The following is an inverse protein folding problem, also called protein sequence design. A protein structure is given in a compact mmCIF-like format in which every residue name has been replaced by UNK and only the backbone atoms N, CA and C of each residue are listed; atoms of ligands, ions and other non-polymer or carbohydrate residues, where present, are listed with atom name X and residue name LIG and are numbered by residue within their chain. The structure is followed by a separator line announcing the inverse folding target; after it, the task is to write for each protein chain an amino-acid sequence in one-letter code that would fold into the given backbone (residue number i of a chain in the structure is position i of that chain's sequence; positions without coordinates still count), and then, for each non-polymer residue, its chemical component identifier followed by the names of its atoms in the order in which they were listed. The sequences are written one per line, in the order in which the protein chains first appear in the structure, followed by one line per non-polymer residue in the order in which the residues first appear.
data_IF_629285568905
#
_entry.id   IF_629285568905
#
_cell.length_a   1.000
_cell.length_b   1.000
_cell.length_c   1.000
_cell.angle_alpha   90.00
_cell.angle_beta   90.00
_cell.angle_gamma   90.00
#
_symmetry.space_group_name_H-M   'P 1'
#
loop_
_entity.id
_entity.type
_entity.pdbx_description
1 polymer ?
#
# COMPACT_ATOMS: atom_id res chain seq x y z
N UNK A 1 -28.82 -17.99 32.01
CA UNK A 1 -28.84 -16.50 32.48
C UNK A 1 -28.78 -15.43 31.56
N UNK A 2 -29.45 -14.46 31.16
CA UNK A 2 -28.80 -13.97 29.92
C UNK A 2 -28.44 -12.74 30.23
N UNK A 3 -27.10 -12.55 28.81
CA UNK A 3 -26.04 -11.93 29.36
C UNK A 3 -26.47 -10.13 28.98
N UNK A 4 -26.10 -9.65 29.64
CA UNK A 4 -26.74 -8.10 30.02
C UNK A 4 -26.48 -7.36 28.52
N UNK A 5 -27.38 -7.08 27.86
CA UNK A 5 -27.42 -5.92 26.86
C UNK A 5 -26.28 -4.61 27.20
N UNK A 6 -25.74 -4.19 26.52
CA UNK A 6 -24.62 -2.95 26.51
C UNK A 6 -25.74 -1.62 26.64
N UNK A 7 -25.61 -1.28 27.78
CA UNK A 7 -26.41 -0.28 28.22
C UNK A 7 -25.31 1.23 27.37
N UNK A 8 -25.96 1.97 26.44
CA UNK A 8 -24.96 2.95 26.16
C UNK A 8 -24.75 3.97 26.87
N UNK A 9 -23.68 3.21 28.25
CA UNK A 9 -23.12 4.60 29.00
C UNK A 9 -22.48 5.56 28.21
N UNK A 10 -22.42 7.00 29.16
CA UNK A 10 -21.70 8.16 28.59
C UNK A 10 -19.93 7.56 28.06
N UNK A 11 -19.76 7.94 26.69
CA UNK A 11 -18.30 7.50 26.38
C UNK A 11 -17.75 9.08 26.80
N UNK A 12 -16.63 8.55 27.88
CA UNK A 12 -15.88 9.32 28.71
C UNK A 12 -14.40 8.75 28.42
N UNK A 13 -14.01 9.73 26.94
CA UNK A 13 -12.94 9.89 26.83
C UNK A 13 -11.74 10.10 27.77
N UNK A 14 -10.87 8.79 28.09
CA UNK A 14 -9.83 9.32 28.78
C UNK A 14 -8.74 9.93 28.51
N UNK A 15 -7.74 10.40 28.84
CA UNK A 15 -6.47 11.00 28.30
C UNK A 15 -5.53 9.72 28.35
N UNK A 16 -5.18 9.13 27.46
CA UNK A 16 -4.22 8.34 27.87
C UNK A 16 -3.05 8.41 28.56
N UNK A 17 -2.37 9.98 29.09
CA UNK A 17 -1.55 9.95 29.12
C UNK A 17 -2.03 10.27 31.61
N UNK A 18 -3.20 10.41 31.77
CA UNK A 18 -3.42 10.12 32.98
C UNK A 18 -3.90 8.54 33.67
N UNK A 19 -3.48 7.46 32.72
CA UNK A 19 -3.76 5.95 33.23
C UNK A 19 -2.68 5.35 33.92
N UNK A 20 -2.57 5.52 35.26
CA UNK A 20 -1.60 5.44 35.99
C UNK A 20 -0.64 3.80 35.69
N UNK A 21 -1.56 3.05 35.19
CA UNK A 21 -0.68 1.28 35.23
C UNK A 21 -1.54 0.69 33.76
N UNK A 22 -0.52 1.23 32.30
CA UNK A 22 -0.97 0.19 30.80
C UNK A 22 -1.23 -1.00 31.35
N UNK A 23 -0.61 -1.75 32.09
CA UNK A 23 -0.41 -3.28 32.31
C UNK A 23 -1.86 -3.59 32.96
N UNK A 24 -2.71 -3.24 33.71
CA UNK A 24 -3.96 -3.68 33.95
C UNK A 24 -5.14 -3.80 33.19
N UNK A 25 -4.84 -3.00 31.93
CA UNK A 25 -6.15 -2.77 30.78
C UNK A 25 -6.42 -3.86 30.54
N UNK A 26 -7.85 -4.66 29.96
CA UNK A 26 -8.05 -5.73 29.45
C UNK A 26 -8.23 -5.09 27.72
N UNK A 27 -7.85 -6.39 26.86
CA UNK A 27 -7.89 -6.26 25.24
C UNK A 27 -8.92 -5.34 24.60
N UNK A 28 -10.15 -5.96 25.44
CA UNK A 28 -11.16 -5.35 24.75
C UNK A 28 -12.44 -4.11 25.94
N UNK A 29 -11.70 -3.84 26.95
CA UNK A 29 -12.26 -3.21 27.81
C UNK A 29 -12.16 -1.44 28.02
N UNK A 30 -10.78 -1.20 26.67
CA UNK A 30 -10.95 0.08 26.99
C UNK A 30 -11.14 1.04 25.61
N UNK A 31 -12.39 1.59 25.90
CA UNK A 31 -12.32 2.51 25.05
C UNK A 31 -11.32 4.19 25.03
N UNK A 32 -9.78 3.69 25.07
CA UNK A 32 -8.76 4.74 25.09
C UNK A 32 -8.01 4.23 23.55
N UNK A 33 -8.40 5.21 22.70
CA UNK A 33 -7.63 5.46 21.39
C UNK A 33 -5.86 6.19 22.02
N UNK A 34 -5.08 5.57 22.33
CA UNK A 34 -4.30 6.31 22.45
C UNK A 34 -3.15 6.31 20.98
N UNK A 35 -3.98 8.10 20.49
CA UNK A 35 -2.87 8.12 19.51
C UNK A 35 -1.46 8.82 20.33
N UNK A 36 -0.51 8.56 20.04
CA UNK A 36 0.73 9.62 19.98
C UNK A 36 0.79 10.68 20.04
N UNK A 37 0.94 11.47 20.81
CA UNK A 37 1.13 12.93 20.99
C UNK A 37 1.63 13.53 19.85
N UNK A 38 0.69 14.11 18.82
CA UNK A 38 1.25 14.49 17.96
C UNK A 38 1.51 16.16 17.44
N UNK A 39 2.74 15.87 17.86
CA UNK A 39 3.77 16.99 17.73
C UNK A 39 3.90 18.05 16.47
N UNK A 40 2.19 18.65 15.86
CA UNK A 40 2.39 19.27 15.11
C UNK A 40 2.98 20.78 15.11
N UNK A 41 3.70 21.15 14.24
CA UNK A 41 4.44 22.24 13.68
C UNK A 41 3.44 23.75 13.55
N UNK A 42 3.00 24.03 14.88
CA UNK A 42 2.29 25.44 14.51
C UNK A 42 2.97 26.62 13.64
N UNK A 43 1.62 27.09 12.66
CA UNK A 43 2.04 27.74 11.62
C UNK A 43 2.29 29.41 12.15
N UNK A 44 3.43 29.17 12.07
CA UNK A 44 4.40 30.53 12.18
C UNK A 44 5.22 31.18 10.88
N UNK A 45 4.93 32.64 11.42
CA UNK A 45 5.67 33.53 10.22
C UNK A 45 7.51 33.38 10.07
N UNK A 46 7.67 33.01 9.12
CA UNK A 46 8.89 33.03 9.06
C UNK A 46 9.90 34.12 9.07
N UNK A 47 10.62 34.61 9.93
CA UNK A 47 11.38 35.67 9.85
C UNK A 47 12.62 35.84 9.65
N UNK A 48 13.22 35.03 9.11
CA UNK A 48 14.38 34.96 8.49
C UNK A 48 14.51 34.45 7.07
N UNK A 49 15.25 33.49 6.70
CA UNK A 49 15.29 32.78 5.45
C UNK A 49 14.63 32.48 4.94
N UNK A 50 13.56 32.38 3.97
CA UNK A 50 12.66 31.31 3.38
C UNK A 50 13.40 30.03 3.01
N UNK A 51 13.00 28.64 3.62
CA UNK A 51 13.56 27.57 3.21
C UNK A 51 13.35 27.49 1.56
N UNK A 52 14.48 27.03 1.14
CA UNK A 52 14.15 26.63 -0.09
C UNK A 52 14.69 25.14 -0.78
N UNK A 53 14.46 24.45 -1.59
CA UNK A 53 14.76 23.28 -2.47
C UNK A 53 15.76 23.52 -3.27
N UNK A 54 17.29 22.98 -2.68
CA UNK A 54 18.54 23.50 -3.32
C UNK A 54 18.49 22.06 -4.47
N UNK A 55 18.10 20.92 -4.29
CA UNK A 55 18.06 20.22 -5.35
C UNK A 55 17.40 18.92 -5.82
N UNK A 56 17.48 18.20 -6.66
CA UNK A 56 16.43 17.16 -6.83
C UNK A 56 16.69 16.03 -6.14
N UNK A 57 17.97 16.08 -5.07
CA UNK A 57 17.94 14.98 -4.34
C UNK A 57 17.43 15.35 -3.13
N UNK A 58 16.26 16.08 -3.31
CA UNK A 58 15.83 16.81 -1.58
C UNK A 58 16.32 17.45 -0.78
N UNK A 59 17.76 18.30 -1.08
CA UNK A 59 18.26 19.18 -0.01
C UNK A 59 17.36 20.80 0.04
N UNK A 60 17.27 20.92 1.33
CA UNK A 60 16.94 22.27 1.16
C UNK A 60 17.91 23.17 2.07
N UNK A 61 17.73 24.43 1.65
CA UNK A 61 18.48 25.62 1.97
C UNK A 61 17.49 25.99 3.55
N UNK A 62 18.26 25.92 4.52
CA UNK A 62 17.74 26.28 5.84
C UNK A 62 18.46 27.02 6.84
N UNK A 63 18.67 28.20 7.27
CA UNK A 63 20.05 29.24 7.94
C UNK A 63 19.71 28.85 9.24
N UNK A 64 19.05 27.91 10.05
CA UNK A 64 18.70 27.95 11.65
C UNK A 64 17.77 28.43 12.14
N UNK A 65 16.91 29.06 11.21
CA UNK A 65 15.45 29.93 12.09
C UNK A 65 14.55 29.01 12.46
N UNK A 66 14.59 28.90 13.66
CA UNK A 66 13.39 28.09 14.76
C UNK A 66 11.67 28.30 14.10
N UNK A 67 11.75 29.68 14.01
CA UNK A 67 10.71 30.53 13.43
C UNK A 67 10.14 29.88 11.85
N UNK A 68 11.21 29.12 11.29
CA UNK A 68 10.58 28.89 10.15
C UNK A 68 10.55 27.29 9.99
N UNK A 69 10.60 27.19 10.97
CA UNK A 69 10.69 25.16 11.06
C UNK A 69 9.18 24.89 10.42
N UNK A 70 7.86 25.20 11.03
CA UNK A 70 6.75 25.22 10.08
C UNK A 70 6.69 25.12 8.19
N UNK A 71 7.35 25.68 8.25
CA UNK A 71 7.84 26.63 6.61
C UNK A 71 8.70 25.54 6.38
N UNK A 72 9.86 25.31 6.51
CA UNK A 72 10.83 24.12 5.96
C UNK A 72 9.51 22.72 5.81
N UNK A 73 9.27 22.23 6.76
CA UNK A 73 8.34 20.83 6.68
C UNK A 73 7.78 21.03 5.65
N UNK A 74 6.40 22.36 5.62
CA UNK A 74 5.96 22.43 4.29
C UNK A 74 6.51 22.43 2.95
N UNK A 75 7.72 23.00 2.97
CA UNK A 75 8.52 22.68 1.87
C UNK A 75 8.83 21.47 1.49
N UNK A 76 9.69 20.82 2.02
CA UNK A 76 9.97 19.68 2.24
C UNK A 76 8.49 18.49 2.31
N UNK A 77 7.52 18.76 2.62
CA UNK A 77 6.00 18.07 2.10
C UNK A 77 6.09 18.42 0.96
N UNK A 78 5.48 19.42 0.47
CA UNK A 78 5.19 19.66 -1.18
C UNK A 78 6.32 19.14 -2.30
N UNK A 79 7.98 19.27 -1.73
CA UNK A 79 8.72 18.77 -2.57
C UNK A 79 8.38 17.41 -2.84
N UNK A 80 8.20 16.70 -1.96
CA UNK A 80 8.12 14.87 -1.71
C UNK A 80 6.59 14.54 -2.39
N UNK A 81 5.72 15.61 -2.83
CA UNK A 81 4.78 15.37 -3.75
C UNK A 81 3.45 15.59 -2.78
N UNK A 82 3.26 15.88 -1.72
CA UNK A 82 2.53 15.73 -0.41
C UNK A 82 0.85 16.98 -1.38
N UNK A 83 0.04 16.89 -1.20
CA UNK A 83 -0.74 17.56 -1.78
C UNK A 83 -1.22 18.71 -0.79
N UNK A 84 -0.99 20.11 -0.92
CA UNK A 84 -0.71 21.50 0.12
C UNK A 84 -1.74 21.09 0.97
N UNK A 85 -3.53 20.39 0.53
CA UNK A 85 -4.72 20.61 1.39
C UNK A 85 -4.17 19.39 2.32
N UNK A 86 -3.44 18.70 2.13
CA UNK A 86 -2.75 17.87 3.49
C UNK A 86 -2.13 18.43 4.27
N UNK A 87 -1.24 19.52 3.67
CA UNK A 87 -0.21 19.75 5.08
C UNK A 87 -0.90 21.04 5.62
N UNK A 88 -1.97 21.39 5.07
CA UNK A 88 -2.44 22.71 5.76
C UNK A 88 -3.46 22.08 7.02
N UNK A 89 -3.94 20.84 7.35
CA UNK A 89 -4.65 19.49 8.21
C UNK A 89 -3.43 19.31 9.44
N UNK A 90 -2.20 19.58 8.81
CA UNK A 90 -0.93 19.52 9.82
C UNK A 90 0.29 18.85 9.51
N UNK A 91 1.29 18.86 9.50
CA UNK A 91 2.82 18.75 9.23
C UNK A 91 3.33 18.60 10.54
N UNK A 92 4.37 17.68 10.81
CA UNK A 92 5.51 17.12 11.58
C UNK A 92 7.06 17.08 11.46
N UNK A 93 7.91 16.77 12.09
CA UNK A 93 9.13 16.48 11.64
C UNK A 93 9.36 15.54 12.81
N UNK A 94 9.91 14.79 12.21
CA UNK A 94 11.07 13.53 13.19
C UNK A 94 12.35 13.09 12.64
N UNK A 95 13.09 12.99 13.73
CA UNK A 95 14.37 12.20 13.31
C UNK A 95 14.47 10.59 12.83
N UNK A 96 15.60 10.34 12.19
CA UNK A 96 15.85 9.29 12.10
C UNK A 96 15.74 8.06 13.10
N UNK A 97 15.23 8.34 14.33
CA UNK A 97 14.76 7.92 15.51
C UNK A 97 13.49 7.74 16.17
N UNK A 98 12.46 8.37 14.95
CA UNK A 98 11.01 8.70 15.41
C UNK A 98 11.05 10.06 16.37
N UNK A 99 12.13 10.59 16.66
CA UNK A 99 12.21 11.76 17.47
C UNK A 99 11.20 13.13 17.22
N UNK A 100 10.52 13.65 18.07
CA UNK A 100 10.03 14.71 17.33
C UNK A 100 10.50 15.89 17.37
N UNK A 101 10.75 16.45 16.35
CA UNK A 101 11.25 18.07 15.97
C UNK A 101 10.85 19.06 16.06
N UNK A 102 10.71 19.91 17.20
CA UNK A 102 10.19 20.54 17.02
C UNK A 102 10.42 22.06 17.38
N UNK A 103 11.92 22.33 17.39
CA UNK A 103 12.90 23.21 17.49
C UNK A 103 13.99 22.92 16.67
N UNK A 104 14.58 24.10 16.65
CA UNK A 104 15.92 24.39 15.51
C UNK A 104 17.14 23.46 16.10
N UNK A 105 17.32 23.60 17.07
CA UNK A 105 18.36 22.58 18.11
C UNK A 105 17.64 20.96 17.91
N UNK A 106 16.65 20.78 18.01
CA UNK A 106 16.18 19.37 17.66
C UNK A 106 16.91 18.85 16.22
N UNK A 107 16.51 19.40 14.74
CA UNK A 107 16.78 19.35 13.65
C UNK A 107 18.41 19.52 13.74
N UNK A 108 19.36 20.08 14.62
CA UNK A 108 20.88 20.19 14.27
C UNK A 108 21.07 19.19 15.50
N UNK A 109 20.15 18.62 16.39
CA UNK A 109 20.94 17.39 17.01
C UNK A 109 20.68 15.78 16.25
N UNK A 110 19.60 15.82 15.40
CA UNK A 110 19.26 15.07 14.13
C UNK A 110 19.93 15.13 12.95
N UNK A 111 21.29 15.85 13.11
CA UNK A 111 22.25 15.97 12.07
C UNK A 111 21.67 16.41 10.73
N UNK A 112 20.42 17.32 11.14
CA UNK A 112 19.91 17.75 9.97
C UNK A 112 19.08 16.94 8.51
N UNK A 113 19.06 15.62 9.66
CA UNK A 113 18.16 14.70 8.55
C UNK A 113 17.02 14.26 9.25
N UNK A 114 15.83 14.65 8.41
CA UNK A 114 14.66 14.87 8.75
C UNK A 114 13.25 13.97 8.05
N UNK A 115 12.46 13.84 8.97
CA UNK A 115 11.24 12.30 8.18
C UNK A 115 10.37 13.77 8.66
N UNK A 116 8.93 13.92 6.68
CA UNK A 116 7.84 14.81 6.82
C UNK A 116 6.75 13.74 7.18
N UNK A 117 5.89 13.73 8.00
CA UNK A 117 4.90 12.87 8.65
C UNK A 117 3.40 14.06 8.66
N UNK A 118 2.54 13.62 8.16
CA UNK A 118 1.08 14.32 8.28
C UNK A 118 0.30 13.55 9.44
N UNK A 119 -1.07 14.15 8.95
CA UNK A 119 -1.87 13.68 10.01
C UNK A 119 -2.41 12.14 9.77
N UNK A 120 -2.31 11.24 11.20
CA UNK A 120 -2.74 9.80 10.96
C UNK A 120 -1.33 8.95 10.44
N UNK A 121 -0.18 9.93 10.01
CA UNK A 121 0.79 9.01 9.39
C UNK A 121 1.72 8.31 10.46
N UNK A 122 1.96 6.94 10.18
CA UNK A 122 3.01 6.33 11.24
C UNK A 122 4.03 6.21 10.51
N UNK A 123 5.30 6.91 11.90
CA UNK A 123 6.50 6.52 11.71
C UNK A 123 6.89 5.35 11.78
N UNK A 124 8.05 4.54 10.71
CA UNK A 124 7.88 3.55 10.38
C UNK A 124 9.52 3.57 10.50
N UNK A 125 10.43 2.10 10.88
CA UNK A 125 12.46 2.70 10.35
C UNK A 125 12.36 2.54 9.13
N UNK A 126 13.28 3.63 8.61
CA UNK A 126 13.45 3.52 7.06
C UNK A 126 13.99 2.91 6.71
N UNK A 127 13.87 2.12 5.40
CA UNK A 127 14.80 0.97 4.75
C UNK A 127 16.14 2.38 4.16
N UNK A 128 17.49 2.14 4.50
CA UNK A 128 18.32 3.16 3.95
C UNK A 128 19.43 2.72 2.56
N UNK A 129 19.28 1.23 3.02
CA UNK A 129 20.12 0.36 2.43
C UNK A 129 20.40 -1.20 2.64
N UNK A 130 20.15 -2.09 1.97
CA UNK A 130 20.79 -3.55 2.59
C UNK A 130 22.01 -3.31 3.28
N UNK A 131 21.53 -4.15 4.42
CA UNK A 131 23.17 -4.03 5.53
C UNK A 131 23.46 -2.56 6.25
N UNK A 132 22.45 -1.63 5.80
CA UNK A 132 22.61 -0.55 6.87
C UNK A 132 22.38 -0.66 8.10
N UNK A 133 22.67 -0.39 9.09
CA UNK A 133 22.55 -0.80 10.56
C UNK A 133 22.10 0.64 11.56
N UNK A 134 21.38 0.41 11.95
CA UNK A 134 20.64 1.72 13.30
C UNK A 134 21.55 0.76 14.99
N UNK A 135 22.06 1.71 15.87
CA UNK A 135 22.30 0.97 16.88
C UNK A 135 21.44 1.46 17.78
N UNK A 136 20.59 0.71 18.60
CA UNK A 136 19.16 1.31 19.56
C UNK A 136 19.87 1.06 21.03
N UNK A 137 18.97 1.27 21.82
CA UNK A 137 19.18 1.44 23.42
C UNK A 137 19.35 -0.05 23.82
N UNK A 138 20.00 -0.92 24.99
CA UNK A 138 20.43 -2.47 25.16
C UNK A 138 22.01 -2.76 24.26
N UNK A 139 22.77 -2.03 23.55
CA UNK A 139 23.35 -2.64 22.52
C UNK A 139 22.49 -3.06 21.65
N UNK A 140 21.22 -2.96 21.25
CA UNK A 140 20.70 -3.93 20.19
C UNK A 140 21.00 -3.39 18.69
N UNK A 141 21.06 -3.76 18.11
CA UNK A 141 20.88 -3.55 16.58
C UNK A 141 20.27 -4.33 15.47
N UNK A 142 19.91 -2.70 15.05
CA UNK A 142 18.87 -3.39 13.70
C UNK A 142 19.06 -2.94 12.59
N UNK A 143 19.72 -4.11 11.52
CA UNK A 143 20.26 -4.15 10.04
C UNK A 143 18.80 -4.39 9.49
N UNK A 144 19.46 -3.88 8.17
CA UNK A 144 18.19 -3.61 6.88
C UNK A 144 18.32 -4.75 6.02
N UNK A 145 17.52 -5.82 6.15
CA UNK A 145 17.60 -7.45 5.42
C UNK A 145 17.17 -6.82 3.98
N UNK A 146 15.77 -5.71 3.75
CA UNK A 146 15.52 -6.13 2.42
C UNK A 146 14.52 -4.77 2.68
N UNK A 147 14.46 -4.19 1.35
CA UNK A 147 13.94 -2.86 1.71
C UNK A 147 12.27 -2.95 0.87
N UNK A 148 12.03 -3.48 0.26
CA UNK A 148 10.56 -4.25 -0.80
C UNK A 148 9.98 -5.89 -0.48
N UNK A 149 9.60 -6.53 0.63
CA UNK A 149 8.93 -5.78 2.03
C UNK A 149 10.30 -5.52 2.59
N UNK A 150 10.05 -4.12 3.60
CA UNK A 150 10.85 -3.55 4.62
C UNK A 150 11.53 -4.53 5.56
N UNK A 151 12.46 -5.43 5.40
CA UNK A 151 12.88 -6.59 6.68
C UNK A 151 14.11 -5.81 7.38
N UNK A 152 13.81 -5.96 8.66
CA UNK A 152 15.28 -6.18 9.53
C UNK A 152 15.07 -7.14 10.21
N UNK A 153 16.69 -7.18 10.30
CA UNK A 153 17.40 -8.49 11.49
C UNK A 153 17.71 -7.37 12.85
N UNK A 154 17.41 -8.31 14.30
CA UNK A 154 17.08 -7.50 15.15
C UNK A 154 18.54 -8.43 16.21
N UNK A 155 19.50 -7.96 16.55
CA UNK A 155 20.42 -8.59 17.29
C UNK A 155 20.35 -7.62 18.66
N UNK A 156 21.00 -9.17 20.25
CA UNK A 156 20.82 -8.94 20.96
C UNK A 156 19.29 -8.28 21.63
N UNK A 157 18.48 -8.58 21.33
CA UNK A 157 16.72 -7.99 21.39
C UNK A 157 16.30 -9.11 23.01
N UNK A 158 16.70 -10.48 22.66
CA UNK A 158 16.43 -11.62 24.44
C UNK A 158 18.16 -11.71 24.22
N UNK A 159 18.55 -12.17 25.81
CA UNK A 159 19.80 -12.69 26.19
C UNK A 159 19.20 -14.42 26.51
N UNK A 160 20.07 -15.52 26.37
CA UNK A 160 19.96 -16.93 26.78
C UNK A 160 19.59 -16.45 27.56
N UNK A 161 19.23 -16.25 29.02
CA UNK A 161 18.71 -16.21 30.55
C UNK A 161 17.11 -16.35 30.32
N UNK A 162 16.84 -14.94 30.06
CA UNK A 162 15.29 -14.67 29.29
C UNK A 162 15.03 -15.71 28.44
N UNK A 163 15.48 -16.21 26.80
CA UNK A 163 14.70 -16.88 26.36
C UNK A 163 14.69 -18.58 27.19
N UNK A 164 15.40 -18.81 28.35
CA UNK A 164 15.36 -19.46 28.68
C UNK A 164 14.28 -19.72 29.54
N UNK A 165 13.61 -18.94 30.19
CA UNK A 165 12.90 -18.54 31.29
C UNK A 165 11.56 -18.14 30.17
N UNK A 166 11.47 -17.71 29.24
CA UNK A 166 10.39 -17.73 28.04
C UNK A 166 9.91 -19.36 28.16
N UNK A 167 11.32 -20.15 27.47
CA UNK A 167 10.74 -21.26 26.93
C UNK A 167 10.23 -22.20 28.59
N UNK A 168 10.73 -22.23 29.56
CA UNK A 168 10.33 -22.82 30.80
C UNK A 168 8.96 -22.73 31.26
N UNK A 169 8.47 -21.39 30.97
CA UNK A 169 6.88 -20.93 31.38
C UNK A 169 5.84 -21.39 30.25
N UNK A 170 6.77 -21.08 28.89
CA UNK A 170 5.75 -21.47 27.72
C UNK A 170 5.41 -22.75 27.70
N UNK A 171 6.55 -24.02 27.84
CA UNK A 171 6.75 -25.17 27.48
C UNK A 171 5.44 -25.48 28.46
N UNK A 172 5.18 -25.18 29.39
CA UNK A 172 3.76 -26.32 30.06
C UNK A 172 2.45 -26.05 29.50
N UNK A 173 2.58 -24.95 29.20
CA UNK A 173 1.40 -24.18 28.19
C UNK A 173 1.21 -24.72 27.03
N UNK A 174 2.33 -25.36 26.11
CA UNK A 174 2.39 -25.52 24.75
C UNK A 174 1.82 -27.23 24.13
N UNK A 175 0.35 -26.46 23.22
CA UNK A 175 -0.38 -27.79 23.05
C UNK A 175 -0.02 -27.63 21.52
N UNK A 176 -0.66 -29.18 20.52
CA UNK A 176 -0.59 -29.18 19.42
C UNK A 176 -1.14 -28.05 19.03
N UNK A 177 -0.78 -27.39 17.81
CA UNK A 177 -2.47 -26.02 17.30
C UNK A 177 -3.11 -26.92 16.96
N UNK A 178 -4.61 -26.31 17.01
CA UNK A 178 -5.68 -26.83 16.51
C UNK A 178 -5.82 -26.63 14.79
N UNK A 179 -6.36 -27.52 14.10
CA UNK A 179 -6.56 -27.27 12.90
C UNK A 179 -7.84 -26.48 12.75
N UNK A 180 -7.91 -25.48 11.97
CA UNK A 180 -9.04 -24.37 11.82
C UNK A 180 -8.90 -23.36 12.78
N UNK A 181 -9.87 -22.03 12.51
CA UNK A 181 -9.65 -21.27 13.37
C UNK A 181 -10.59 -21.24 14.47
N UNK A 182 -9.81 -21.53 15.59
CA UNK A 182 -10.00 -22.14 17.39
C UNK A 182 -10.94 -20.75 17.61
N UNK A 183 -12.44 -20.32 17.58
CA UNK A 183 -12.90 -19.35 18.39
C UNK A 183 -12.46 -19.50 20.05
N UNK A 184 -12.25 -20.58 20.23
CA UNK A 184 -11.82 -20.00 21.97
C UNK A 184 -10.37 -19.83 22.59
N UNK A 185 -10.45 -18.60 22.14
CA UNK A 185 -8.96 -18.29 22.89
C UNK A 185 -9.21 -18.07 24.48
N UNK A 186 -8.93 -19.14 25.67
CA UNK A 186 -9.08 -19.16 27.04
C UNK A 186 -8.04 -17.80 26.68
N UNK A 187 -8.09 -16.75 27.48
CA UNK A 187 -7.44 -16.02 27.93
C UNK A 187 -6.60 -16.40 28.78
N UNK A 188 -4.81 -16.55 28.89
CA UNK A 188 -4.36 -16.62 29.78
C UNK A 188 -3.79 -15.03 31.13
N UNK A 189 -3.76 -15.26 32.20
CA UNK A 189 -3.42 -13.86 32.77
C UNK A 189 -2.20 -14.05 33.42
N UNK A 190 -1.12 -14.07 32.79
CA UNK A 190 0.48 -14.54 33.03
C UNK A 190 0.74 -13.74 32.34
N UNK A 191 1.09 -12.72 32.77
CA UNK A 191 2.49 -11.59 33.18
C UNK A 191 3.84 -12.31 32.93
N UNK A 192 3.90 -11.87 31.75
CA UNK A 192 5.50 -11.96 31.00
C UNK A 192 6.25 -10.61 31.48
N UNK A 193 7.04 -10.33 32.29
CA UNK A 193 8.12 -9.30 32.47
C UNK A 193 8.10 -7.92 31.88
N UNK A 194 7.93 -7.28 32.64
CA UNK A 194 7.30 -5.35 31.87
C UNK A 194 8.60 -5.14 30.79
N UNK A 195 10.24 -5.54 30.99
CA UNK A 195 11.55 -5.53 30.21
C UNK A 195 11.09 -6.02 29.16
N UNK A 196 10.51 -7.17 28.68
CA UNK A 196 10.81 -7.65 27.19
C UNK A 196 9.47 -6.92 26.48
N UNK A 197 8.62 -6.65 27.31
CA UNK A 197 7.33 -5.71 26.19
C UNK A 197 7.66 -4.13 26.41
N UNK A 198 8.52 -3.52 27.11
CA UNK A 198 9.49 -2.40 27.02
C UNK A 198 10.15 -2.53 25.21
N UNK A 199 10.82 -3.42 25.00
CA UNK A 199 11.65 -3.49 24.48
C UNK A 199 10.99 -3.74 22.83
N UNK A 200 9.88 -4.76 22.57
CA UNK A 200 9.32 -4.60 21.74
C UNK A 200 8.59 -3.19 21.66
N UNK A 201 7.98 -2.95 21.84
CA UNK A 201 7.30 -1.73 21.63
C UNK A 201 8.38 -0.84 21.43
N UNK A 202 9.76 -0.49 21.88
CA UNK A 202 10.45 0.61 21.52
C UNK A 202 10.81 0.57 20.22
N UNK A 203 11.22 -0.98 19.89
CA UNK A 203 11.83 -1.92 18.61
C UNK A 203 10.95 -1.24 17.26
N UNK A 204 9.81 -1.84 17.86
CA UNK A 204 8.44 -1.39 16.48
C UNK A 204 7.95 -0.19 16.64
N UNK A 205 8.35 0.78 17.53
CA UNK A 205 7.97 1.84 17.99
C UNK A 205 6.54 2.33 17.56
N UNK A 206 5.48 0.94 18.74
CA UNK A 206 4.38 1.51 18.97
C UNK A 206 4.45 2.44 19.85
N UNK A 207 3.04 3.01 19.65
CA UNK A 207 2.46 3.97 20.45
C UNK A 207 2.75 3.75 22.36
N UNK A 208 1.80 2.43 22.14
CA UNK A 208 2.01 1.82 23.52
C UNK A 208 2.06 0.27 23.26
N UNK A 209 2.78 -0.54 25.05
CA UNK A 209 2.14 -1.83 24.98
C UNK A 209 0.99 -2.48 24.54
N UNK A 210 -0.16 -1.98 24.54
CA UNK A 210 -1.36 -2.11 24.09
C UNK A 210 -1.79 -2.34 22.46
N UNK A 211 -0.51 -1.79 22.28
CA UNK A 211 -0.51 -2.20 20.42
C UNK A 211 0.30 -3.16 20.57
N UNK A 212 0.82 -4.21 21.01
CA UNK A 212 1.80 -5.39 20.82
C UNK A 212 0.49 -6.30 21.24
N UNK A 213 0.20 -7.94 20.46
CA UNK A 213 -0.03 -8.37 20.93
C UNK A 213 0.82 -9.41 22.11
N UNK A 214 0.66 -10.06 22.63
CA UNK A 214 0.82 -11.33 23.44
C UNK A 214 2.12 -12.12 22.82
N UNK A 215 3.23 -12.17 23.90
CA UNK A 215 4.29 -13.18 23.29
C UNK A 215 3.41 -14.58 22.61
N UNK A 216 3.64 -14.97 21.63
CA UNK A 216 3.55 -16.57 21.00
C UNK A 216 4.34 -16.93 21.24
N UNK A 217 4.64 -17.82 22.02
CA UNK A 217 5.72 -19.60 21.93
C UNK A 217 5.54 -20.16 20.76
N UNK A 218 6.08 -20.80 19.95
CA UNK A 218 6.06 -21.49 18.82
C UNK A 218 7.39 -22.19 19.13
N UNK A 219 7.39 -23.92 18.81
CA UNK A 219 7.84 -24.97 18.69
C UNK A 219 7.84 -26.18 17.39
N UNK A 220 8.71 -26.07 17.07
CA UNK A 220 8.81 -27.07 15.94
C UNK A 220 9.36 -28.40 15.89
N UNK A 221 9.14 -29.59 15.92
CA UNK A 221 10.37 -30.29 15.65
C UNK A 221 10.80 -30.84 14.41
N UNK A 222 11.56 -31.66 14.23
CA UNK A 222 12.00 -32.41 12.85
C UNK A 222 10.77 -32.68 11.76
N UNK A 223 10.51 -31.97 10.80
CA UNK A 223 9.55 -32.32 10.00
C UNK A 223 8.41 -31.26 9.76
N UNK A 224 8.29 -30.53 11.47
CA UNK A 224 7.01 -29.36 11.84
C UNK A 224 7.81 -28.21 10.88
N UNK A 225 6.51 -27.65 10.16
CA UNK A 225 6.86 -26.49 9.17
C UNK A 225 5.60 -24.98 9.44
N UNK A 226 5.67 -23.96 9.42
CA UNK A 226 4.60 -23.25 9.32
C UNK A 226 4.59 -22.62 7.87
N UNK A 227 3.30 -23.19 6.79
CA UNK A 227 3.22 -22.82 5.68
C UNK A 227 3.16 -20.66 5.50
N UNK A 228 3.53 -20.89 4.56
CA UNK A 228 3.70 -19.14 3.87
C UNK A 228 2.24 -18.82 3.95
N UNK A 229 2.03 -18.05 5.15
CA UNK A 229 0.92 -16.82 5.30
C UNK A 229 1.24 -15.63 5.62
N UNK A 230 0.18 -14.33 5.62
CA UNK A 230 0.04 -13.21 6.31
C UNK A 230 -0.07 -13.04 7.28
N UNK A 231 0.58 -12.21 8.36
CA UNK A 231 0.36 -12.12 9.62
C UNK A 231 -0.53 -11.27 10.12
N UNK A 232 -1.42 -10.44 9.01
CA UNK A 232 -2.00 -9.48 8.51
C UNK A 232 -3.21 -10.46 8.46
N UNK A 233 -4.43 -10.37 9.54
CA UNK A 233 -5.48 -11.12 9.03
C UNK A 233 -6.38 -9.98 7.78
N UNK A 234 -6.72 -10.87 6.71
CA UNK A 234 -7.87 -10.36 5.95
C UNK A 234 -8.77 -9.37 6.60
N UNK A 235 -8.95 -8.33 6.43
CA UNK A 235 -9.83 -7.06 7.73
C UNK A 235 -10.65 -7.54 8.11
N UNK A 236 -11.31 -8.25 9.31
CA UNK A 236 -12.76 -8.08 10.14
C UNK A 236 -13.15 -7.09 9.19
N UNK A 237 -14.39 -7.77 8.27
CA UNK A 237 -15.45 -6.62 7.62
C UNK A 237 -16.10 -5.77 8.63
N UNK A 238 -15.32 -5.36 9.11
CA UNK A 238 -16.31 -4.04 10.70
C UNK A 238 -16.96 -3.07 9.40
N UNK A 239 -17.07 -3.05 7.95
CA UNK A 239 -17.79 -2.79 6.86
C UNK A 239 -17.67 -3.81 5.66
N UNK A 240 -18.91 -3.52 5.53
CA UNK A 240 -18.47 -4.82 4.18
C UNK A 240 -17.84 -3.78 2.85
N UNK A 241 -17.22 -4.68 2.28
CA UNK A 241 -16.37 -3.92 1.51
C UNK A 241 -17.02 -3.60 0.12
N UNK A 242 -16.46 -2.23 -0.01
CA UNK A 242 -16.99 -1.55 -1.15
C UNK A 242 -17.53 -2.01 -2.82
N UNK A 243 -18.74 -2.24 -3.26
CA UNK A 243 -18.97 -3.20 -4.32
C UNK A 243 -18.60 -1.70 -5.10
N UNK A 244 -17.39 -2.05 -6.32
CA UNK A 244 -17.38 -0.78 -6.53
C UNK A 244 -18.03 -1.45 -8.17
N UNK A 245 -18.39 -0.56 -8.45
CA UNK A 245 -19.45 -0.72 -10.24
C UNK A 245 -18.72 0.00 -11.80
N UNK A 246 -19.03 -0.19 -12.76
CA UNK A 246 -18.10 0.12 -13.90
C UNK A 246 -18.30 1.52 -13.90
N UNK A 247 -19.58 2.12 -13.55
CA UNK A 247 -19.83 3.42 -13.36
C UNK A 247 -19.10 4.03 -12.61
N UNK A 248 -18.49 3.67 -11.52
CA UNK A 248 -17.23 4.08 -10.61
C UNK A 248 -16.33 4.37 -11.25
N UNK A 249 -15.88 3.58 -12.35
CA UNK A 249 -14.84 3.62 -13.04
C UNK A 249 -14.84 4.81 -13.96
N UNK A 250 -15.77 4.93 -14.63
CA UNK A 250 -16.45 5.67 -14.98
C UNK A 250 -15.92 7.40 -14.50
N UNK A 251 -16.72 7.46 -13.69
CA UNK A 251 -16.55 8.58 -12.54
C UNK A 251 -15.20 8.98 -12.24
N UNK A 252 -14.05 7.94 -11.77
CA UNK A 252 -12.87 7.91 -11.87
C UNK A 252 -11.87 8.56 -13.09
N UNK A 253 -12.36 7.64 -13.54
CA UNK A 253 -11.55 8.06 -15.00
C UNK A 253 -11.61 9.76 -15.63
N UNK A 254 -12.70 10.09 -15.34
CA UNK A 254 -13.24 11.76 -15.86
C UNK A 254 -12.89 12.59 -14.48
N UNK A 255 -12.32 12.22 -13.37
CA UNK A 255 -12.00 12.96 -12.48
C UNK A 255 -10.30 12.95 -12.85
N UNK A 256 -9.92 11.88 -12.80
CA UNK A 256 -8.04 11.62 -13.15
C UNK A 256 -8.07 12.57 -14.69
N UNK A 257 -8.92 12.49 -15.76
CA UNK A 257 -8.92 13.35 -16.62
C UNK A 257 -8.94 14.89 -16.51
N UNK A 258 -9.84 15.30 -15.36
CA UNK A 258 -9.51 16.53 -15.21
C UNK A 258 -8.58 16.90 -14.50
N UNK A 259 -8.17 15.85 -13.34
CA UNK A 259 -6.78 16.37 -13.24
C UNK A 259 -5.04 16.34 -13.74
N UNK A 260 -5.28 15.31 -14.63
CA UNK A 260 -4.39 15.66 -15.91
C UNK A 260 -4.05 16.77 -16.61
N UNK A 261 -5.34 16.90 -16.87
CA UNK A 261 -5.73 18.42 -17.80
C UNK A 261 -5.18 19.79 -16.87
N UNK A 262 -5.20 19.94 -15.85
CA UNK A 262 -4.24 20.59 -14.83
C UNK A 262 -3.22 21.10 -14.84
N UNK A 263 -2.40 19.64 -15.30
CA UNK A 263 -1.07 19.76 -15.40
C UNK A 263 -0.41 19.96 -16.42
N UNK A 264 -1.45 20.98 -17.37
CA UNK A 264 -0.53 21.40 -18.90
C UNK A 264 0.51 21.06 -19.57
N UNK A 265 0.99 21.74 -20.02
CA UNK A 265 2.94 21.80 -20.69
C UNK A 265 3.73 20.48 -19.52
N UNK A 266 3.47 20.00 -18.73
CA UNK A 266 4.26 19.42 -17.71
C UNK A 266 3.63 17.83 -17.70
N UNK A 267 2.39 17.58 -18.50
CA UNK A 267 2.03 16.21 -18.78
C UNK A 267 3.29 15.47 -19.75
N UNK A 268 3.91 14.31 -19.29
CA UNK A 268 4.34 13.39 -20.10
C UNK A 268 3.51 12.63 -20.98
N UNK A 269 4.49 12.81 -22.05
CA UNK A 269 3.79 12.32 -23.69
C UNK A 269 3.12 11.35 -23.19
N UNK A 270 3.00 10.02 -22.68
CA UNK A 270 2.00 9.29 -22.57
C UNK A 270 0.43 9.24 -21.58
N UNK A 271 0.61 10.36 -20.88
CA UNK A 271 -0.64 10.81 -20.27
C UNK A 271 -1.10 11.98 -21.43
N UNK A 272 -0.60 12.32 -22.91
CA UNK A 272 -1.23 13.29 -23.39
C UNK A 272 -2.53 12.77 -23.43
N UNK A 273 -3.48 13.88 -24.37
CA UNK A 273 -5.28 13.28 -25.17
C UNK A 273 -4.30 12.59 -26.30
N UNK A 274 -5.67 11.07 -26.49
CA UNK A 274 -5.28 10.39 -27.41
C UNK A 274 -3.94 9.01 -26.98
N UNK A 275 -3.10 9.29 -26.20
CA UNK A 275 -2.04 8.01 -25.73
C UNK A 275 -3.05 7.65 -25.03
N UNK A 276 -2.11 6.24 -24.87
CA UNK A 276 -2.66 4.99 -24.32
C UNK A 276 -2.92 5.30 -23.03
N UNK A 277 -2.52 5.79 -22.16
CA UNK A 277 -2.68 6.60 -20.66
C UNK A 277 -3.23 7.74 -20.03
N UNK A 278 -3.66 8.17 -20.79
CA UNK A 278 -4.38 9.62 -21.30
C UNK A 278 -5.94 9.04 -20.46
N UNK A 279 -6.89 9.40 -19.00
CA UNK A 279 -8.39 8.51 -18.77
C UNK A 279 -9.22 8.90 -19.52
N UNK A 280 -9.89 7.85 -19.77
CA UNK A 280 -10.89 7.81 -20.85
C UNK A 280 -11.55 6.10 -20.74
N UNK A 281 -12.11 6.33 -19.77
CA UNK A 281 -12.84 4.91 -19.59
C UNK A 281 -13.74 3.96 -20.58
N UNK A 282 -14.29 5.00 -21.63
CA UNK A 282 -14.34 4.55 -22.89
C UNK A 282 -13.66 3.71 -23.96
N UNK A 283 -12.35 4.41 -23.11
CA UNK A 283 -11.26 4.12 -24.24
C UNK A 283 -10.50 2.74 -23.67
N UNK A 284 -10.62 1.47 -24.61
CA UNK A 284 -10.29 0.14 -24.53
C UNK A 284 -9.28 0.31 -24.00
N UNK A 285 -7.99 1.01 -24.46
CA UNK A 285 -6.35 1.46 -24.96
C UNK A 285 -5.87 1.73 -23.53
N UNK A 286 -6.87 2.64 -22.96
CA UNK A 286 -6.83 3.28 -21.45
C UNK A 286 -6.80 2.20 -20.59
N UNK A 287 -8.15 1.35 -20.48
CA UNK A 287 -8.13 -0.09 -19.52
C UNK A 287 -7.27 -0.78 -19.71
N UNK A 288 -6.73 -1.42 -20.91
CA UNK A 288 -5.32 -2.40 -21.58
C UNK A 288 -4.23 -1.35 -20.48
N UNK A 289 -4.24 -0.44 -20.67
CA UNK A 289 -2.50 0.19 -20.77
C UNK A 289 -2.56 0.31 -18.81
N UNK A 290 -3.53 0.59 -18.08
CA UNK A 290 -3.43 0.40 -16.94
C UNK A 290 -3.51 -1.01 -16.23
N UNK A 291 -3.93 -2.30 -16.97
CA UNK A 291 -3.97 -3.59 -16.57
C UNK A 291 -2.39 -3.74 -16.48
N UNK A 292 -2.16 -3.71 -17.79
CA UNK A 292 -0.65 -3.74 -18.24
C UNK A 292 0.49 -3.18 -17.27
N UNK A 293 0.26 -2.12 -16.83
CA UNK A 293 0.94 -1.17 -15.72
C UNK A 293 1.03 -2.02 -14.52
N UNK A 294 -0.31 -2.12 -13.94
CA UNK A 294 -0.86 -2.87 -12.90
C UNK A 294 0.33 -4.65 -12.63
N UNK A 295 0.07 -4.80 -14.23
CA UNK A 295 0.81 -6.47 -13.95
C UNK A 295 2.44 -6.75 -13.72
N UNK A 296 2.94 -5.28 -14.64
CA UNK A 296 4.36 -5.19 -14.71
C UNK A 296 4.91 -4.40 -13.30
N UNK A 297 4.34 -3.49 -12.69
CA UNK A 297 4.25 -2.85 -11.33
C UNK A 297 4.36 -4.43 -10.57
N UNK A 298 3.08 -5.26 -10.46
CA UNK A 298 3.09 -6.09 -9.43
C UNK A 298 4.33 -7.40 -9.65
N UNK A 299 4.77 -7.39 -11.20
CA UNK A 299 5.68 -8.35 -11.24
C UNK A 299 7.29 -7.78 -10.76
N UNK A 300 7.30 -6.75 -10.62
CA UNK A 300 8.52 -6.53 -10.31
C UNK A 300 8.85 -6.04 -8.72
N UNK A 301 8.00 -5.81 -7.82
CA UNK A 301 7.53 -5.67 -7.00
C UNK A 301 7.55 -7.16 -5.63
N UNK A 302 7.39 -8.37 -7.25
CA UNK A 302 6.90 -9.42 -6.30
C UNK A 302 5.50 -9.88 -5.39
N UNK A 303 4.73 -8.83 -5.92
CA UNK A 303 3.40 -8.63 -5.27
C UNK A 303 2.37 -10.17 -5.62
N UNK A 304 2.91 -10.58 -6.92
CA UNK A 304 1.82 -11.56 -7.05
C UNK A 304 2.88 -13.20 -6.63
N UNK A 305 3.97 -13.30 -6.26
CA UNK A 305 4.87 -14.14 -5.77
C UNK A 305 4.82 -14.33 -4.03
N UNK A 306 4.60 -12.87 -3.54
CA UNK A 306 4.82 -12.34 -2.09
C UNK A 306 2.98 -13.18 -1.62
N UNK A 307 2.14 -13.08 -2.34
CA UNK A 307 0.85 -13.17 -2.03
C UNK A 307 0.44 -14.96 -2.23
N UNK A 308 1.35 -15.70 -3.04
CA UNK A 308 1.24 -16.46 -3.96
C UNK A 308 -0.35 -17.04 -4.66
N UNK A 309 -0.14 -15.74 -5.28
CA UNK A 309 -1.16 -15.36 -6.65
C UNK A 309 -0.73 -15.10 -7.97
N UNK A 310 0.15 -16.63 -8.07
CA UNK A 310 0.83 -16.84 -9.66
C UNK A 310 0.18 -17.04 -10.27
N UNK A 311 -1.20 -17.68 -9.94
CA UNK A 311 -2.34 -18.29 -11.30
C UNK A 311 -2.68 -16.56 -11.81
N UNK A 312 -3.29 -15.75 -11.06
CA UNK A 312 -3.59 -14.25 -11.11
C UNK A 312 -2.67 -13.32 -12.50
N UNK A 313 -1.76 -13.81 -11.80
CA UNK A 313 -0.28 -13.44 -12.45
C UNK A 313 -0.57 -13.67 -14.30
N UNK A 314 -0.03 -15.16 -14.41
CA UNK A 314 -0.55 -15.68 -15.78
C UNK A 314 -1.69 -15.34 -16.34
N UNK A 315 -2.84 -15.65 -15.64
CA UNK A 315 -4.20 -14.59 -16.41
C UNK A 315 -4.21 -13.42 -16.79
N UNK A 316 -3.41 -12.36 -15.79
CA UNK A 316 -3.12 -11.02 -16.47
C UNK A 316 -2.05 -10.95 -17.97
N UNK A 317 -0.80 -11.42 -17.45
CA UNK A 317 -0.75 -11.80 -18.69
C UNK A 317 -0.95 -12.50 -19.87
N UNK A 318 -1.83 -13.33 -19.76
CA UNK A 318 -2.63 -14.23 -21.16
C UNK A 318 -3.95 -12.58 -21.38
N UNK A 319 -4.39 -12.04 -21.10
CA UNK A 319 -5.02 -11.01 -20.89
C UNK A 319 -4.64 -9.71 -21.19
N UNK A 320 -3.48 -8.83 -21.10
CA UNK A 320 -2.98 -8.23 -21.78
C UNK A 320 -2.18 -8.71 -23.30
N UNK A 321 -1.70 -10.06 -23.38
CA UNK A 321 -1.18 -10.55 -24.80
C UNK A 321 -2.28 -10.49 -25.55
N UNK A 322 -3.41 -11.27 -24.67
CA UNK A 322 -4.81 -11.21 -25.98
C UNK A 322 -4.96 -9.86 -26.63
N UNK A 323 -5.13 -8.90 -25.57
CA UNK A 323 -5.70 -7.60 -25.78
C UNK A 323 -5.12 -7.49 -27.40
N UNK A 324 -3.33 -7.16 -26.48
CA UNK A 324 -2.90 -6.98 -27.68
C UNK A 324 -2.28 -6.96 -29.05
N UNK A 325 -2.72 -8.57 -29.35
CA UNK A 325 -3.21 -9.20 -30.74
C UNK A 325 -4.47 -8.77 -31.21
N UNK A 326 -5.10 -8.19 -29.99
CA UNK A 326 -6.56 -8.14 -30.90
C UNK A 326 -6.55 -6.83 -31.88
N UNK A 327 -5.68 -5.88 -30.78
CA UNK A 327 -5.15 -4.36 -31.24
C UNK A 327 -4.40 -4.35 -32.36
N UNK A 328 -3.70 -5.43 -32.28
CA UNK A 328 -2.31 -5.46 -34.04
C UNK A 328 -3.48 -6.05 -35.23
N UNK A 329 -4.15 -7.12 -34.77
CA UNK A 329 -5.26 -6.99 -36.12
C UNK A 329 -6.08 -5.87 -36.52
N UNK A 330 -6.90 -4.92 -35.55
CA UNK A 330 -7.81 -4.12 -36.66
C UNK A 330 -6.90 -2.86 -37.05
N UNK A 331 -5.43 -3.00 -36.14
CA UNK A 331 -4.34 -1.96 -37.13
C UNK A 331 -3.83 -2.79 -38.43
N UNK A 332 -3.59 -3.87 -38.58
CA UNK A 332 -3.84 -4.59 -40.16
C UNK A 332 -4.87 -4.59 -40.98
N UNK A 333 -5.74 -4.67 -40.28
CA UNK A 333 -7.25 -4.75 -40.86
C UNK A 333 -7.42 -3.15 -41.72
N UNK A 334 -7.36 -2.38 -41.07
CA UNK A 334 -7.15 -1.36 -41.84
C UNK A 334 -6.23 -0.60 -42.42
N UNK A 335 -4.55 -1.19 -42.27
CA UNK A 335 -4.13 -0.63 -43.30
C UNK A 335 -4.30 -1.60 -44.27
N UNK A 336 -4.71 -2.91 -44.41
CA UNK A 336 -5.22 -3.57 -45.48
C UNK A 336 -6.52 -2.49 -46.45
N UNK A 337 -7.48 -2.36 -45.85
CA UNK A 337 -8.75 -1.34 -46.10
C UNK A 337 -7.86 -0.34 -46.85
N UNK A 338 -6.73 0.36 -46.13
CA UNK A 338 -6.41 1.48 -46.55
C UNK A 338 -5.75 1.38 -47.98
N UNK A 339 -5.30 0.24 -48.42
CA UNK A 339 -4.45 -0.56 -49.35
C UNK A 339 -5.41 -0.69 -50.60
N UNK A 340 -6.64 -1.44 -50.33
CA UNK A 340 -7.60 -1.90 -51.27
C UNK A 340 -8.44 -0.78 -51.78
N UNK A 341 -8.40 0.18 -50.61
CA UNK A 341 -9.69 1.17 -51.34
C UNK A 341 -11.05 1.03 -51.72
N UNK A 342 -11.23 1.53 -52.99
CA UNK A 342 -12.64 0.96 -53.52
C UNK A 342 -13.02 -0.30 -53.56
N UNK A 343 -11.89 -1.41 -53.90
CA UNK A 343 -12.46 -2.38 -53.80
C UNK A 343 -12.90 -3.59 -53.05
N UNK A 344 -12.88 -2.49 -51.61
CA UNK A 344 -13.48 -3.49 -50.54
C UNK A 344 -14.76 -2.69 -50.61
N UNK A 345 -15.86 -3.54 -49.81
CA UNK A 345 -17.70 -3.66 -49.64
C UNK A 345 -17.66 -1.90 -48.90
N UNK A 346 -18.82 -0.78 -49.65
CA UNK A 346 -18.75 0.58 -48.63
C UNK A 346 -19.35 0.19 -47.42
N UNK A 347 -19.54 -1.31 -46.65
CA UNK A 347 -20.04 -1.56 -45.46
C UNK A 347 -19.07 -1.44 -44.60
N UNK A 348 -17.51 -1.56 -45.47
CA UNK A 348 -16.43 -2.13 -44.76
C UNK A 348 -15.41 -0.88 -44.55
N UNK A 349 -15.49 -0.02 -45.19
CA UNK A 349 -14.36 1.37 -45.70
C UNK A 349 -14.55 2.34 -44.68
N UNK A 350 -13.91 3.15 -44.04
CA UNK A 350 -13.69 4.25 -43.09
C UNK A 350 -15.04 4.74 -42.51
N UNK A 351 -16.02 5.32 -43.27
CA UNK A 351 -17.56 5.21 -42.78
C UNK A 351 -18.47 4.49 -42.78
N UNK A 352 -17.94 2.92 -43.35
CA UNK A 352 -18.81 1.71 -43.00
C UNK A 352 -19.17 1.76 -41.46
N UNK A 353 -20.71 0.39 -41.58
CA UNK A 353 -20.79 0.22 -40.43
C UNK A 353 -19.66 -0.73 -39.54
N UNK A 354 -19.08 -1.61 -40.78
CA UNK A 354 -18.41 -2.73 -40.40
C UNK A 354 -16.63 -2.50 -40.83
N UNK A 355 -16.65 -1.03 -40.67
CA UNK A 355 -15.51 -0.34 -40.57
C UNK A 355 -14.79 -1.24 -38.80
N UNK A 356 -13.79 -1.26 -38.93
CA UNK A 356 -12.80 -2.18 -37.67
C UNK A 356 -12.84 -0.74 -36.71
N UNK A 357 -13.11 -1.13 -34.80
CA UNK A 357 -13.08 -0.33 -33.98
C UNK A 357 -12.33 -0.93 -33.37
N UNK A 358 -11.65 -0.37 -32.29
CA UNK A 358 -11.25 -0.67 -31.50
C UNK A 358 -12.26 -0.62 -29.96
N UNK A 359 -13.75 -0.46 -30.46
CA UNK A 359 -14.46 -0.31 -29.48
C UNK A 359 -15.41 -1.28 -29.43
N UNK A 360 -16.52 -2.11 -28.50
CA UNK A 360 -16.87 -3.17 -27.99
C UNK A 360 -18.26 -3.45 -28.82
N UNK A 361 -18.86 -2.06 -29.82
CA UNK A 361 -19.64 -2.65 -30.55
C UNK A 361 -19.30 -3.30 -32.02
N UNK A 362 -18.46 -2.76 -32.29
CA UNK A 362 -17.64 -3.56 -33.62
C UNK A 362 -16.76 -5.02 -33.44
N UNK A 363 -16.78 -5.48 -31.82
CA UNK A 363 -16.72 -6.62 -31.67
C UNK A 363 -17.84 -7.18 -31.50
N UNK A 364 -19.18 -7.01 -31.05
CA UNK A 364 -19.97 -7.84 -30.78
C UNK A 364 -20.64 -7.99 -32.30
N UNK A 365 -20.64 -6.66 -33.14
CA UNK A 365 -21.23 -7.24 -34.61
C UNK A 365 -20.17 -8.15 -35.26
N UNK A 366 -18.69 -8.35 -34.85
CA UNK A 366 -17.78 -9.07 -36.10
C UNK A 366 -17.88 -10.61 -35.16
N UNK A 367 -18.28 -10.57 -33.45
CA UNK A 367 -18.91 -12.11 -33.06
C UNK A 367 -20.18 -12.74 -33.64
N UNK A 368 -20.91 -11.18 -33.95
CA UNK A 368 -22.42 -11.85 -34.56
C UNK A 368 -22.38 -12.21 -35.82
N UNK A 369 -21.33 -11.60 -36.93
CA UNK A 369 -20.47 -12.54 -38.02
C UNK A 369 -20.50 -13.44 -37.80
N UNK A 370 -19.32 -13.83 -36.74
CA UNK A 370 -18.88 -15.31 -36.77
C UNK A 370 -19.76 -16.15 -36.85
N UNK A 371 -20.30 -15.85 -35.71
CA UNK A 371 -21.51 -16.94 -35.17
C UNK A 371 -22.98 -17.35 -36.25
N UNK A 372 -22.89 -16.27 -37.37
CA UNK A 372 -23.49 -16.13 -38.52
C UNK A 372 -23.20 -17.06 -39.46
N UNK A 373 -22.10 -17.43 -39.88
CA UNK A 373 -20.92 -18.02 -40.68
C UNK A 373 -20.39 -19.20 -40.29
N UNK A 374 -20.07 -19.52 -39.36
CA UNK A 374 -19.61 -20.80 -38.58
C UNK A 374 -20.45 -21.48 -37.39
N UNK A 375 -20.29 -22.60 -37.26
CA UNK A 375 -21.16 -23.07 -36.10
C UNK A 375 -20.26 -23.15 -34.48
N UNK A 376 -21.27 -22.98 -33.66
CA UNK A 376 -20.44 -23.20 -32.47
C UNK A 376 -19.09 -24.31 -32.58
N UNK A 377 -19.32 -25.85 -33.08
CA UNK A 377 -18.26 -26.29 -33.60
C UNK A 377 -16.73 -26.10 -33.86
N UNK A 378 -17.27 -25.22 -35.06
CA UNK A 378 -16.46 -24.95 -36.27
C UNK A 378 -15.60 -23.16 -35.39
N UNK A 379 -16.10 -22.69 -34.70
CA UNK A 379 -15.76 -21.96 -34.05
C UNK A 379 -14.67 -22.29 -33.13
N UNK A 380 -15.24 -23.38 -32.20
CA UNK A 380 -14.42 -23.90 -31.35
C UNK A 380 -13.07 -24.66 -31.79
N UNK A 381 -13.18 -24.81 -32.76
CA UNK A 381 -11.94 -25.92 -33.48
C UNK A 381 -11.39 -24.31 -34.25
N UNK A 382 -11.62 -23.75 -34.81
CA UNK A 382 -11.09 -22.52 -35.42
C UNK A 382 -9.79 -21.47 -34.44
N UNK A 383 -10.62 -21.04 -33.25
CA UNK A 383 -10.32 -20.63 -32.09
C UNK A 383 -9.74 -20.96 -31.08
N UNK A 384 -9.42 -22.09 -30.74
CA UNK A 384 -8.34 -23.45 -30.13
C UNK A 384 -7.38 -23.67 -30.68
N UNK A 385 -7.31 -24.00 -31.91
CA UNK A 385 -6.17 -25.12 -32.84
C UNK A 385 -5.37 -24.43 -33.57
N UNK A 386 -5.31 -23.44 -34.00
CA UNK A 386 -4.84 -22.46 -35.00
C UNK A 386 -4.15 -20.90 -34.72
N UNK A 387 -4.63 -20.22 -33.85
CA UNK A 387 -4.17 -19.12 -33.73
C UNK A 387 -2.86 -18.87 -32.32
N UNK A 388 -3.04 -20.08 -31.68
CA UNK A 388 -1.61 -20.26 -30.50
C UNK A 388 -0.66 -20.82 -30.91
N UNK A 389 0.09 -20.85 -32.43
CA UNK A 389 1.27 -21.17 -33.10
C UNK A 389 1.37 -20.22 -33.71
#
# INVERSE_FOLDING_TARGET
MQSPRNSRGNLTLANATSAPNYGSLSKYETDIVAMDDQFFLEPRECTGTMPTVLSSSLHFFWDGDGDCLHVLARTAGLALGIPALRLDNGVRLSSQYSLPLTTASDVEAANRIVHVLLDFDLWVWPGIAVNFTYTLHDNMTLTTQSLSPRVFSVTNFINQGEAGEIIAHGRKLLRRSPTGESVDGTVSDIRTSNSSTGRRVCVARLPSASYAERLQLVRYRPGEFYRQHLDTMASKNIEAPPVYQYADFVKWAAVAAKNVAMLGNDLPQQFKPGQALYPNAKNVKFASALVELFWKDGVSKHFFASRNEMEWERWLADKVARLSHFLRWIRWAKERISVLGDQVPASIRPNGKLYPKYDQYFQYELIALLFKHHSTSQLTDLLSKQWYY
#
